data_IF_224182120659
#
_entry.id   IF_224182120659
#
_cell.length_a   1.000
_cell.length_b   1.000
_cell.length_c   1.000
_cell.angle_alpha   90.00
_cell.angle_beta   90.00
_cell.angle_gamma   90.00
#
_symmetry.space_group_name_H-M   'P 1'
#
loop_
_entity.id
_entity.type
_entity.pdbx_description
1 polymer ?
#
# COMPACT_ATOMS: atom_id res chain seq x y z
N UNK A 1 12.61 40.46 3.66
CA UNK A 1 11.69 40.30 4.80
C UNK A 1 10.76 40.34 4.73
N UNK A 2 9.54 39.53 4.87
CA UNK A 2 10.03 38.96 6.09
C UNK A 2 9.09 37.25 5.77
N UNK A 3 9.83 36.16 6.40
CA UNK A 3 10.21 34.98 6.28
C UNK A 3 9.21 34.47 7.56
N UNK A 4 7.44 34.61 7.38
CA UNK A 4 7.03 34.59 8.53
C UNK A 4 6.48 33.20 8.02
N UNK A 5 7.53 32.02 9.18
CA UNK A 5 7.84 30.67 9.40
C UNK A 5 6.08 30.80 9.85
N UNK A 6 4.98 30.33 9.62
CA UNK A 6 4.17 29.88 9.80
C UNK A 6 4.23 28.29 10.04
N UNK A 7 4.80 27.86 10.91
CA UNK A 7 4.73 27.02 12.18
C UNK A 7 3.61 26.85 12.32
N UNK A 8 2.78 25.73 11.72
CA UNK A 8 1.71 25.29 12.68
C UNK A 8 2.14 24.49 13.76
N UNK A 9 1.72 25.08 15.05
CA UNK A 9 1.62 24.46 16.21
C UNK A 9 0.04 23.62 16.08
N UNK A 10 0.94 22.25 15.51
CA UNK A 10 -0.03 21.13 15.81
C UNK A 10 -0.88 21.35 17.42
N UNK A 11 -1.67 21.20 18.02
CA UNK A 11 -1.96 21.03 19.07
C UNK A 11 -2.92 19.71 19.50
N UNK A 12 -1.96 18.88 20.29
CA UNK A 12 -2.16 17.65 20.49
C UNK A 12 -3.52 16.99 20.97
N UNK A 13 -4.37 17.67 21.07
CA UNK A 13 -5.75 17.18 22.25
C UNK A 13 -7.28 16.56 20.75
N UNK A 14 -6.93 16.10 19.80
CA UNK A 14 -7.83 15.85 18.39
C UNK A 14 -6.83 15.62 17.30
N UNK A 15 -5.68 15.74 17.31
CA UNK A 15 -4.50 15.57 16.03
C UNK A 15 -4.37 13.81 15.65
N UNK A 16 -4.34 13.23 16.85
CA UNK A 16 -3.95 11.75 16.77
C UNK A 16 -4.60 10.47 16.20
N UNK A 17 -6.19 11.07 15.35
CA UNK A 17 -6.29 10.28 14.16
C UNK A 17 -6.22 10.82 12.64
N UNK A 18 -6.09 11.93 12.49
CA UNK A 18 -5.77 12.91 11.09
C UNK A 18 -4.01 12.11 11.30
N UNK A 19 -3.22 12.05 12.18
CA UNK A 19 -1.73 12.17 12.37
C UNK A 19 -1.27 11.01 11.34
N UNK A 20 -2.18 9.84 11.67
CA UNK A 20 -2.19 8.55 11.15
C UNK A 20 -2.15 7.94 10.21
N UNK A 21 -3.11 9.20 9.02
CA UNK A 21 -3.45 9.33 7.47
C UNK A 21 -2.18 10.30 7.08
N UNK A 22 -1.32 10.85 7.77
CA UNK A 22 -0.10 11.18 7.54
C UNK A 22 0.96 10.95 7.24
N UNK A 23 1.40 9.52 7.91
CA UNK A 23 2.17 9.00 7.73
C UNK A 23 2.18 7.47 6.78
N UNK A 24 1.01 7.88 6.16
CA UNK A 24 0.22 6.67 4.84
C UNK A 24 0.62 7.83 3.56
N UNK A 25 1.15 8.66 3.55
CA UNK A 25 0.57 9.86 2.23
C UNK A 25 2.06 9.48 1.08
N UNK A 26 1.73 9.43 0.25
CA UNK A 26 3.01 8.82 -1.03
C UNK A 26 3.91 8.09 -0.72
N UNK A 27 3.31 6.78 0.11
CA UNK A 27 4.19 5.58 0.01
C UNK A 27 4.18 5.07 -1.65
N UNK A 28 5.27 4.72 -1.91
CA UNK A 28 4.78 3.88 -2.84
C UNK A 28 4.35 2.20 -2.79
N UNK A 29 3.77 1.43 -2.20
CA UNK A 29 3.22 -0.09 -1.58
C UNK A 29 3.42 -0.05 -0.17
N UNK A 30 2.86 -1.27 0.20
CA UNK A 30 3.10 -1.48 1.61
C UNK A 30 2.61 -2.71 1.76
N UNK A 31 2.65 -3.83 3.61
CA UNK A 31 2.76 -4.56 3.53
C UNK A 31 1.51 -4.91 4.51
N UNK A 32 0.89 -5.63 4.35
CA UNK A 32 -0.75 -5.94 5.35
C UNK A 32 -0.32 -7.30 5.86
N UNK A 33 0.11 -7.25 7.14
CA UNK A 33 -0.25 -8.49 7.56
C UNK A 33 -0.96 -9.01 8.82
N UNK A 34 -1.60 -9.99 8.92
CA UNK A 34 -2.05 -10.54 10.57
C UNK A 34 -1.62 -12.29 10.35
N UNK A 35 -1.81 -12.69 11.61
CA UNK A 35 -1.26 -13.91 11.94
C UNK A 35 -2.46 -14.53 11.77
N UNK A 36 -1.98 -16.06 11.15
CA UNK A 36 -2.90 -16.92 10.64
C UNK A 36 -3.66 -17.64 11.96
N UNK A 37 -3.04 -17.96 12.97
CA UNK A 37 -3.99 -18.17 14.24
C UNK A 37 -4.75 -17.37 15.10
N UNK A 38 -5.09 -16.49 14.62
CA UNK A 38 -5.64 -15.22 15.29
C UNK A 38 -6.83 -14.24 14.31
N UNK A 39 -7.73 -14.75 14.51
CA UNK A 39 -9.10 -14.59 14.01
C UNK A 39 -9.47 -13.11 13.51
N UNK A 40 -9.21 -12.64 15.28
CA UNK A 40 -9.27 -11.06 15.35
C UNK A 40 -8.40 -9.85 14.53
N UNK A 41 -6.57 -10.75 14.13
CA UNK A 41 -6.06 -10.04 13.32
C UNK A 41 -6.48 -10.00 11.90
N UNK A 42 -7.38 -11.09 11.45
CA UNK A 42 -7.39 -11.13 10.21
C UNK A 42 -8.99 -10.27 9.92
N UNK A 43 -10.05 -10.33 10.92
CA UNK A 43 -11.31 -8.91 10.81
C UNK A 43 -10.24 -7.64 10.59
N UNK A 44 -9.58 -7.44 11.59
CA UNK A 44 -8.64 -5.84 11.60
C UNK A 44 -8.26 -5.54 10.05
N UNK A 45 -8.56 -6.55 9.23
CA UNK A 45 -7.27 -6.08 8.13
C UNK A 45 -7.99 -5.39 7.28
N UNK A 46 -9.35 -5.18 6.88
CA UNK A 46 -10.21 -4.10 6.56
C UNK A 46 -10.06 -3.06 7.07
N UNK A 47 -10.36 -2.60 8.55
CA UNK A 47 -9.71 -1.60 9.31
C UNK A 47 -8.09 -0.84 8.86
N UNK A 48 -7.06 -1.86 8.56
CA UNK A 48 -6.03 -1.41 8.13
C UNK A 48 -6.01 -0.78 6.61
N UNK A 49 -6.45 -1.35 6.04
CA UNK A 49 -6.72 -1.34 4.88
C UNK A 49 -7.42 0.43 4.07
N UNK A 50 -8.03 0.21 5.37
CA UNK A 50 -9.39 1.55 5.08
C UNK A 50 -8.06 3.24 5.67
N UNK A 51 -6.98 2.57 5.97
CA UNK A 51 -5.97 3.85 6.33
C UNK A 51 -4.83 3.83 5.44
N UNK A 52 -4.90 3.01 4.02
CA UNK A 52 -4.01 3.08 3.09
C UNK A 52 -4.58 4.04 2.27
N UNK A 53 -4.01 5.20 1.26
CA UNK A 53 -4.35 5.85 0.46
C UNK A 53 -4.62 4.65 -1.15
N UNK A 54 -6.14 5.34 -1.42
CA UNK A 54 -6.44 4.75 -2.86
C UNK A 54 -5.52 4.41 -3.85
N UNK A 55 -5.48 2.96 -4.80
CA UNK A 55 -4.28 2.82 -5.83
C UNK A 55 -2.70 2.52 -5.01
N UNK A 56 -2.58 2.27 -4.06
CA UNK A 56 -1.52 1.89 -2.90
C UNK A 56 -1.34 0.14 -3.10
N UNK A 57 -0.36 -0.48 -3.85
CA UNK A 57 -0.46 -1.77 -3.85
C UNK A 57 0.44 -2.25 -2.76
N UNK A 58 -0.03 -3.54 -2.80
CA UNK A 58 0.21 -4.40 -0.96
C UNK A 58 0.50 -5.64 -1.48
N UNK A 59 1.03 -6.24 -0.84
CA UNK A 59 1.35 -7.29 -0.47
C UNK A 59 0.86 -8.03 1.16
N UNK A 60 0.06 -8.87 0.79
CA UNK A 60 -0.37 -9.81 2.24
C UNK A 60 0.42 -10.95 2.79
N UNK A 61 0.39 -10.88 3.91
CA UNK A 61 1.36 -11.69 4.69
C UNK A 61 0.36 -12.44 5.87
N UNK A 62 0.28 -13.88 6.09
CA UNK A 62 0.22 -14.36 6.85
C UNK A 62 0.85 -14.85 7.55
N UNK A 63 1.22 -14.32 8.61
CA UNK A 63 2.31 -14.77 9.76
C UNK A 63 2.28 -15.63 10.54
N UNK A 64 3.35 -16.39 11.24
CA UNK A 64 3.57 -17.94 12.13
C UNK A 64 3.05 -18.98 11.07
N UNK A 65 3.51 -19.25 10.25
CA UNK A 65 3.44 -20.35 9.32
C UNK A 65 3.74 -21.33 9.71
N UNK A 66 4.96 -21.73 10.76
CA UNK A 66 5.45 -23.14 11.90
C UNK A 66 4.77 -23.06 12.33
N UNK A 67 3.73 -22.67 12.33
CA UNK A 67 2.93 -23.66 13.77
C UNK A 67 1.05 -24.27 12.98
N UNK A 68 1.15 -25.50 12.89
CA UNK A 68 0.53 -26.12 12.42
C UNK A 68 -1.05 -25.65 12.49
N UNK A 69 -1.52 -25.67 11.56
CA UNK A 69 -3.35 -25.20 11.31
C UNK A 69 -3.97 -25.83 12.07
N UNK A 70 -4.69 -25.43 12.87
CA UNK A 70 -6.21 -25.98 13.88
C UNK A 70 -7.63 -25.43 12.73
N UNK A 71 -8.39 -25.44 13.45
CA UNK A 71 -9.77 -25.93 13.55
C UNK A 71 -9.95 -24.53 13.28
N UNK A 72 -9.18 -23.52 14.49
CA UNK A 72 -9.37 -22.54 14.72
C UNK A 72 -8.38 -21.24 13.48
N UNK A 73 -7.73 -21.87 13.21
CA UNK A 73 -7.05 -21.16 12.22
C UNK A 73 -7.48 -20.76 10.62
N UNK A 74 -7.20 -19.36 10.05
CA UNK A 74 -7.75 -18.77 8.84
C UNK A 74 -7.45 -20.03 7.88
N UNK A 75 -8.62 -20.54 7.35
CA UNK A 75 -8.51 -21.24 6.34
C UNK A 75 -7.90 -20.24 4.77
N UNK A 76 -7.25 -21.21 4.10
CA UNK A 76 -5.98 -20.51 2.99
C UNK A 76 -7.38 -20.12 2.35
N UNK A 77 -8.49 -20.54 1.93
CA UNK A 77 -9.62 -20.30 1.12
C UNK A 77 -10.17 -19.10 1.57
N UNK A 78 -10.56 -18.70 2.78
CA UNK A 78 -10.90 -17.54 3.44
C UNK A 78 -10.20 -16.35 2.71
N UNK A 79 -8.66 -16.42 3.09
CA UNK A 79 -7.50 -15.51 2.49
C UNK A 79 -7.98 -15.22 1.32
N UNK A 80 -7.97 -16.69 0.46
CA UNK A 80 -7.60 -16.07 -1.08
C UNK A 80 -9.13 -15.34 -1.55
N UNK A 81 -10.25 -15.78 -1.03
CA UNK A 81 -11.88 -15.25 -0.69
C UNK A 81 -11.70 -13.22 -0.45
N UNK A 82 -10.97 -13.29 0.44
CA UNK A 82 -10.73 -12.07 1.19
C UNK A 82 -9.77 -10.86 -0.16
N UNK A 83 -9.08 -11.98 -0.72
CA UNK A 83 -7.89 -10.94 -1.41
C UNK A 83 -8.62 -10.65 -2.71
N UNK A 84 -10.13 -11.45 -3.41
CA UNK A 84 -10.55 -11.54 -4.30
C UNK A 84 -11.53 -10.52 -4.12
N UNK A 85 -12.36 -10.55 -2.75
CA UNK A 85 -13.41 -9.07 -2.68
C UNK A 85 -12.73 -7.68 -2.71
N UNK A 86 -11.04 -7.56 -1.88
CA UNK A 86 -10.49 -6.67 -2.18
C UNK A 86 -10.26 -6.09 -3.68
N UNK A 87 -9.51 -6.66 -4.42
CA UNK A 87 -9.29 -6.94 -6.14
C UNK A 87 -10.90 -6.70 -6.82
N UNK A 88 -11.64 -7.04 -6.45
CA UNK A 88 -13.20 -7.02 -6.95
C UNK A 88 -14.53 -5.59 -6.92
N UNK A 89 -13.63 -4.57 -5.79
CA UNK A 89 -13.26 -3.55 -5.28
C UNK A 89 -13.09 -2.61 -6.33
N UNK A 90 -12.45 -2.87 -6.99
CA UNK A 90 -10.93 -2.01 -7.97
C UNK A 90 -10.28 -0.84 -7.26
N UNK A 91 -10.20 -0.74 -5.50
CA UNK A 91 -9.43 0.13 -5.42
C UNK A 91 -8.13 0.48 -5.39
N UNK A 92 -7.59 -1.25 -5.29
CA UNK A 92 -6.12 -1.98 -5.88
C UNK A 92 -6.46 -2.14 -7.07
N UNK A 93 -5.07 -1.53 -8.37
CA UNK A 93 -5.28 -1.67 -9.72
C UNK A 93 -4.59 -3.32 -10.27
N UNK A 94 -3.24 -3.61 -8.72
CA UNK A 94 -2.89 -4.29 -9.10
C UNK A 94 -3.30 -5.75 -8.36
N UNK A 95 -3.25 -7.07 -8.52
CA UNK A 95 -3.40 -8.41 -8.42
C UNK A 95 -2.44 -8.19 -6.63
N UNK A 96 -3.51 -9.06 -5.40
CA UNK A 96 -2.74 -9.14 -4.16
C UNK A 96 -2.19 -10.20 -4.30
N UNK A 97 -0.89 -10.25 -3.93
CA UNK A 97 0.20 -10.91 -3.48
C UNK A 97 0.21 -11.73 -1.90
N UNK A 98 0.04 -12.72 -1.95
CA UNK A 98 -0.28 -13.49 -0.40
C UNK A 98 1.03 -14.38 -0.41
N UNK A 99 1.42 -14.04 0.84
CA UNK A 99 2.63 -15.02 1.38
C UNK A 99 1.97 -15.59 2.70
N UNK A 100 2.35 -16.68 3.37
CA UNK A 100 2.62 -17.17 4.48
C UNK A 100 4.23 -17.65 4.70
N UNK A 101 4.15 -16.47 5.74
CA UNK A 101 5.53 -16.30 6.39
C UNK A 101 5.80 -16.87 7.83
N UNK A 102 7.20 -17.40 8.22
CA UNK A 102 7.47 -17.69 9.84
C UNK A 102 9.00 -16.66 9.53
N UNK A 103 8.43 -16.09 10.59
CA UNK A 103 10.23 -14.96 11.11
C UNK A 103 10.97 -16.14 11.69
N UNK A 104 10.32 -17.23 12.62
CA UNK A 104 11.17 -18.36 13.46
C UNK A 104 11.78 -18.58 12.31
N UNK A 105 11.39 -19.55 11.26
CA UNK A 105 11.73 -20.20 10.02
C UNK A 105 11.93 -20.03 8.89
N UNK A 106 12.39 -18.26 8.77
CA UNK A 106 12.70 -17.75 7.64
C UNK A 106 12.05 -17.63 6.21
N UNK A 107 10.54 -18.87 6.93
CA UNK A 107 10.05 -18.98 5.40
C UNK A 107 9.00 -18.06 4.97
N UNK A 108 8.85 -17.85 3.44
CA UNK A 108 8.82 -16.79 2.65
C UNK A 108 9.42 -15.78 2.86
N UNK A 109 10.24 -15.26 3.50
CA UNK A 109 10.52 -14.06 3.84
C UNK A 109 11.11 -13.11 2.77
N UNK A 110 11.82 -13.55 2.12
CA UNK A 110 12.57 -12.96 1.22
C UNK A 110 12.19 -12.71 -0.37
N UNK A 111 10.84 -14.09 -0.67
CA UNK A 111 10.14 -13.84 -1.33
C UNK A 111 9.11 -12.90 -1.44
N UNK A 112 8.94 -12.56 -0.30
CA UNK A 112 7.52 -11.38 0.13
C UNK A 112 8.48 -10.17 0.39
N UNK A 113 9.94 -10.18 0.48
CA UNK A 113 10.55 -9.02 0.34
C UNK A 113 11.10 -8.80 -1.42
N UNK A 114 11.04 -9.46 -1.98
CA UNK A 114 11.53 -9.24 -3.67
C UNK A 114 10.11 -8.69 -4.12
N UNK A 115 9.42 -9.41 -3.73
CA UNK A 115 8.04 -9.18 -4.45
C UNK A 115 7.15 -7.93 -4.09
N UNK A 116 7.30 -7.26 -3.01
CA UNK A 116 7.24 -5.61 -2.28
C UNK A 116 8.23 -4.75 -2.69
N UNK A 117 9.36 -4.90 -2.99
CA UNK A 117 10.63 -4.21 -3.73
C UNK A 117 9.95 -3.77 -5.30
N UNK A 118 9.88 -5.16 -5.94
CA UNK A 118 9.50 -5.17 -7.49
C UNK A 118 7.81 -4.43 -7.61
N UNK A 119 7.28 -4.09 -7.43
CA UNK A 119 5.76 -3.90 -6.77
C UNK A 119 6.37 -2.39 -6.94
N UNK A 120 7.27 -1.68 -5.42
CA UNK A 120 7.23 -0.30 -5.27
C UNK A 120 8.42 -0.20 -6.45
N UNK A 121 9.12 -0.66 -7.20
CA UNK A 121 9.98 0.12 -8.50
C UNK A 121 9.12 0.34 -9.58
N UNK A 122 7.69 -0.52 -9.73
CA UNK A 122 7.35 -0.33 -10.83
C UNK A 122 6.52 0.97 -10.32
N UNK A 123 5.95 0.93 -9.45
CA UNK A 123 5.43 2.33 -8.58
C UNK A 123 6.20 3.54 -9.12
N UNK A 124 7.18 3.69 -8.73
CA UNK A 124 8.48 4.64 -8.92
C UNK A 124 8.63 4.72 -10.54
N UNK A 125 8.40 3.86 -11.44
CA UNK A 125 8.54 3.96 -12.66
C UNK A 125 7.41 4.74 -13.48
N UNK A 126 6.57 4.79 -13.01
CA UNK A 126 4.86 4.46 -13.54
C UNK A 126 4.88 6.41 -13.16
N UNK A 127 5.22 6.69 -11.66
CA UNK A 127 5.21 7.94 -11.46
C UNK A 127 6.33 8.41 -12.14
N UNK A 128 7.55 8.47 -12.56
CA UNK A 128 8.14 9.59 -13.37
C UNK A 128 8.08 9.09 -14.55
N UNK A 129 7.29 8.29 -15.21
CA UNK A 129 6.48 8.34 -16.70
C UNK A 129 5.54 9.26 -16.79
N UNK A 130 4.70 9.58 -15.86
CA UNK A 130 3.90 10.45 -15.77
C UNK A 130 4.14 11.80 -16.04
N UNK A 131 5.15 12.28 -14.92
CA UNK A 131 5.77 13.23 -14.91
C UNK A 131 6.61 13.98 -16.23
N UNK A 132 6.91 13.06 -17.18
CA UNK A 132 7.78 12.65 -18.23
C UNK A 132 6.62 14.12 -19.49
N UNK A 133 5.27 13.01 -19.04
CA UNK A 133 4.16 13.30 -20.07
C UNK A 133 3.53 14.62 -20.16
N UNK A 134 3.87 14.97 -18.68
CA UNK A 134 3.02 16.34 -18.45
C UNK A 134 3.90 17.51 -18.82
N UNK A 135 5.23 17.35 -19.48
CA UNK A 135 6.14 18.65 -19.78
C UNK A 135 5.95 18.63 -20.77
N UNK A 136 5.13 17.94 -22.06
CA UNK A 136 5.59 18.08 -23.26
C UNK A 136 4.11 18.53 -24.03
N UNK A 137 3.39 20.00 -23.22
CA UNK A 137 3.15 20.80 -24.44
C UNK A 137 3.85 20.95 -25.68
N UNK A 138 3.59 21.09 -26.67
CA UNK A 138 4.28 21.35 -27.88
C UNK A 138 3.90 23.03 -27.56
N UNK A 139 5.23 23.48 -27.73
CA UNK A 139 5.15 25.72 -28.08
C UNK A 139 4.27 25.60 -29.47
N UNK A 140 3.42 26.04 -29.36
CA UNK A 140 2.71 26.48 -30.47
C UNK A 140 4.25 27.84 -30.95
N UNK A 141 4.43 27.16 -31.97
CA UNK A 141 5.19 28.06 -33.05
C UNK A 141 5.14 29.56 -32.66
N UNK A 142 5.80 30.48 -32.32
CA UNK A 142 5.61 31.52 -31.75
C UNK A 142 5.77 32.12 -33.47
N UNK A 143 4.56 32.80 -33.87
CA UNK A 143 4.75 33.65 -34.88
C UNK A 143 4.52 33.03 -36.37
N UNK A 144 3.93 31.66 -36.87
CA UNK A 144 3.60 31.66 -38.46
C UNK A 144 1.82 32.20 -37.91
N UNK A 145 1.48 33.88 -38.33
CA UNK A 145 0.68 34.51 -38.80
C UNK A 145 0.54 34.21 -40.18
N UNK A 146 -0.94 32.86 -40.15
CA UNK A 146 -1.52 32.69 -41.58
C UNK A 146 -2.27 33.81 -42.13
N UNK A 147 -1.83 34.19 -42.81
CA UNK A 147 -2.15 35.01 -43.86
C UNK A 147 -2.83 34.22 -45.09
#
# INVERSE_FOLDING_TARGET
>A
MDNNNNKKLFNTHGSAFDDSKIYFRDVDCGVLCFNIHNEQSFNNLNHWMSLFNENVPFVLIGTKSDIERTEKSISKERIEQWCKQIEDQGIVKEKIHYFETSAKLSTNIIEAYETIVKIALNQYKNKQKNSINISIEPEKPKGICWW
#
